data_IF_805158476605
#
_entry.id   IF_805158476605
#
_cell.length_a   1.000
_cell.length_b   1.000
_cell.length_c   1.000
_cell.angle_alpha   90.00
_cell.angle_beta   90.00
_cell.angle_gamma   90.00
#
_symmetry.space_group_name_H-M   'P 1'
#
loop_
_entity.id
_entity.type
_entity.pdbx_description
1 polymer ?
#
# COMPACT_ATOMS: atom_id res chain seq x y z
N UNK A 1 14.05 -63.40 25.92
CA UNK A 1 13.29 -62.20 25.70
C UNK A 1 13.32 -60.85 25.76
N UNK A 2 14.03 -60.31 24.00
CA UNK A 2 14.12 -59.60 23.66
C UNK A 2 13.26 -58.49 23.01
N UNK A 3 12.02 -58.16 23.95
CA UNK A 3 10.61 -58.81 23.40
C UNK A 3 9.42 -57.73 23.24
N UNK A 4 9.93 -56.03 23.79
CA UNK A 4 8.87 -55.58 23.75
C UNK A 4 9.15 -54.23 24.27
N UNK A 5 10.08 -54.04 25.25
CA UNK A 5 10.62 -52.54 25.87
C UNK A 5 11.08 -51.87 24.69
N UNK A 6 12.10 -52.90 23.61
CA UNK A 6 12.98 -52.10 22.78
C UNK A 6 12.24 -51.80 21.78
N UNK A 7 11.09 -52.33 21.48
CA UNK A 7 10.11 -52.35 20.32
C UNK A 7 9.15 -50.67 20.39
N UNK A 8 9.00 -51.15 21.86
CA UNK A 8 8.26 -50.01 22.54
C UNK A 8 8.71 -48.43 22.27
N UNK A 9 10.25 -48.43 23.14
CA UNK A 9 11.16 -47.62 22.95
C UNK A 9 11.45 -46.85 21.67
N UNK A 10 11.85 -47.86 21.06
CA UNK A 10 11.65 -47.41 19.08
C UNK A 10 10.62 -46.72 18.59
N UNK A 11 9.22 -47.22 19.13
CA UNK A 11 8.23 -46.12 18.22
C UNK A 11 8.35 -44.98 19.03
N UNK A 12 8.31 -44.86 20.34
CA UNK A 12 8.49 -43.37 20.67
C UNK A 12 9.72 -42.22 20.18
N UNK A 13 10.73 -43.32 20.12
CA UNK A 13 11.74 -42.34 19.34
C UNK A 13 11.26 -41.55 18.56
N UNK A 14 10.81 -42.68 17.03
CA UNK A 14 10.46 -42.55 16.11
C UNK A 14 9.31 -41.36 15.81
N UNK A 15 8.50 -41.58 17.19
CA UNK A 15 7.14 -40.47 17.26
C UNK A 15 7.70 -38.77 17.19
N UNK A 16 8.96 -38.71 18.62
CA UNK A 16 9.09 -37.83 18.65
C UNK A 16 10.04 -37.41 17.83
N UNK A 17 10.61 -38.19 16.90
CA UNK A 17 11.67 -37.67 15.46
C UNK A 17 10.64 -36.84 14.30
N UNK A 18 9.73 -37.50 14.49
CA UNK A 18 8.61 -37.31 13.50
C UNK A 18 7.61 -35.73 13.53
N UNK A 19 7.71 -36.18 14.89
CA UNK A 19 6.90 -34.67 15.88
C UNK A 19 7.82 -33.44 15.74
N UNK A 20 9.31 -33.34 16.14
CA UNK A 20 10.48 -32.69 15.94
C UNK A 20 10.45 -31.99 14.70
N UNK A 21 10.61 -33.37 13.44
CA UNK A 21 10.35 -32.83 11.73
C UNK A 21 9.37 -32.13 12.03
N UNK A 22 7.96 -32.52 11.79
CA UNK A 22 6.76 -31.77 11.73
C UNK A 22 6.92 -30.17 12.34
N UNK A 23 7.27 -30.50 13.48
CA UNK A 23 7.73 -29.22 13.91
C UNK A 23 8.54 -28.14 13.13
N UNK A 24 9.70 -28.81 12.78
CA UNK A 24 10.71 -28.07 12.41
C UNK A 24 10.18 -28.01 10.36
N UNK A 25 9.48 -28.47 10.21
CA UNK A 25 8.96 -28.25 8.63
C UNK A 25 7.77 -27.47 8.79
N UNK A 26 6.83 -27.78 9.42
CA UNK A 26 5.99 -25.84 10.08
C UNK A 26 6.72 -24.99 10.15
N UNK A 27 8.22 -24.32 10.79
CA UNK A 27 8.86 -23.02 10.97
C UNK A 27 9.83 -23.34 9.57
N UNK A 28 9.64 -24.18 8.86
CA UNK A 28 10.56 -23.69 7.39
C UNK A 28 10.05 -23.45 6.83
N UNK A 29 9.01 -23.45 6.55
CA UNK A 29 7.95 -22.64 5.27
C UNK A 29 8.17 -20.93 5.55
N UNK A 30 9.21 -20.52 4.76
CA UNK A 30 9.18 -19.17 4.94
C UNK A 30 8.30 -18.10 4.42
N UNK A 31 7.38 -18.17 5.55
CA UNK A 31 6.21 -17.40 5.53
C UNK A 31 6.62 -15.76 5.30
N UNK A 32 6.70 -15.25 4.39
CA UNK A 32 6.29 -14.37 4.02
C UNK A 32 5.14 -13.76 5.17
N UNK A 33 5.51 -12.65 6.09
CA UNK A 33 4.49 -12.63 6.96
C UNK A 33 3.78 -11.95 6.53
N UNK A 34 2.54 -12.76 6.61
CA UNK A 34 1.05 -12.53 6.62
C UNK A 34 0.34 -12.44 7.70
N UNK A 35 0.16 -11.18 8.32
CA UNK A 35 -0.65 -10.83 9.75
C UNK A 35 -1.97 -11.79 9.43
N UNK A 36 -2.10 -13.02 10.09
CA UNK A 36 -3.30 -13.76 10.05
C UNK A 36 -4.34 -13.13 11.46
N UNK A 37 -5.71 -12.74 10.80
CA UNK A 37 -6.69 -12.71 11.45
C UNK A 37 -7.71 -13.99 11.40
N UNK A 38 -8.79 -13.70 12.43
CA UNK A 38 -10.18 -14.77 12.49
C UNK A 38 -10.49 -13.58 11.73
N UNK A 39 -12.05 -13.78 10.85
CA UNK A 39 -13.37 -13.10 10.62
C UNK A 39 -13.93 -12.08 11.85
N UNK A 40 -14.07 -12.75 12.98
CA UNK A 40 -14.40 -12.03 14.03
C UNK A 40 -13.66 -11.00 14.28
N UNK A 41 -12.51 -11.07 14.03
CA UNK A 41 -11.43 -9.93 14.55
C UNK A 41 -10.70 -8.93 13.26
N UNK A 42 -11.69 -8.58 12.29
CA UNK A 42 -11.90 -7.85 11.28
C UNK A 42 -11.28 -6.56 11.52
N UNK A 43 -11.99 -6.19 12.86
CA UNK A 43 -11.38 -4.61 13.91
C UNK A 43 -10.44 -4.48 13.59
N UNK A 44 -9.28 -5.68 14.45
CA UNK A 44 -8.20 -5.57 14.42
C UNK A 44 -7.40 -5.36 13.44
N UNK A 45 -8.08 -6.49 12.25
CA UNK A 45 -7.48 -6.29 10.85
C UNK A 45 -7.58 -4.95 10.56
N UNK A 46 -8.42 -4.23 10.71
CA UNK A 46 -8.11 -2.64 10.64
C UNK A 46 -7.09 -1.97 10.82
N UNK A 47 -7.29 -1.98 12.49
CA UNK A 47 -6.45 -1.22 13.17
C UNK A 47 -4.75 -1.43 12.56
N UNK A 48 -4.31 -2.71 12.32
CA UNK A 48 -3.26 -2.73 12.25
C UNK A 48 -2.93 -2.52 10.47
N UNK A 49 -3.46 -2.65 9.30
CA UNK A 49 -3.82 -2.11 8.19
C UNK A 49 -3.62 -0.51 8.40
N UNK A 50 -4.32 0.29 9.28
CA UNK A 50 -4.08 1.81 9.65
C UNK A 50 -2.58 2.14 9.69
N UNK A 51 -2.20 1.25 10.69
CA UNK A 51 -0.88 1.47 10.80
C UNK A 51 0.33 0.86 10.28
N UNK A 52 -0.15 0.05 9.12
CA UNK A 52 0.80 -0.13 7.92
C UNK A 52 0.68 1.14 6.72
N UNK A 53 -0.54 1.39 6.25
CA UNK A 53 -0.94 2.80 5.63
C UNK A 53 0.36 3.85 6.13
N UNK A 54 0.09 4.26 7.44
CA UNK A 54 0.95 5.36 7.47
C UNK A 54 1.93 4.97 7.73
N UNK A 55 2.77 3.77 7.81
CA UNK A 55 4.40 3.61 7.67
C UNK A 55 4.67 3.22 5.96
N UNK A 56 3.68 3.28 5.25
CA UNK A 56 3.57 3.66 3.75
C UNK A 56 3.89 2.35 3.10
N UNK A 57 3.50 1.56 3.66
CA UNK A 57 2.59 -0.09 3.05
C UNK A 57 1.91 -0.28 1.83
N UNK A 58 1.91 -0.62 0.67
CA UNK A 58 0.97 -1.14 -0.27
C UNK A 58 0.68 -2.17 0.09
N UNK A 59 -0.37 -3.09 0.75
CA UNK A 59 -0.97 -4.23 2.06
C UNK A 59 -2.05 -4.78 0.63
N UNK A 60 -2.28 -6.10 0.49
CA UNK A 60 -3.26 -6.95 -0.14
C UNK A 60 -3.63 -7.55 1.60
N UNK A 61 -5.41 -7.92 0.91
CA UNK A 61 -5.75 -8.43 1.69
C UNK A 61 -6.23 -10.17 1.41
N UNK A 62 -5.72 -10.77 1.93
CA UNK A 62 -5.52 -12.62 1.57
C UNK A 62 -7.14 -12.55 2.65
N UNK A 63 -8.03 -13.33 2.07
CA UNK A 63 -9.16 -13.76 2.99
C UNK A 63 -10.09 -15.08 1.92
N UNK A 64 -10.42 -15.95 3.32
CA UNK A 64 -11.10 -16.72 2.79
C UNK A 64 -12.74 -16.73 3.31
N UNK A 65 -13.88 -17.04 2.86
CA UNK A 65 -15.07 -16.85 3.11
C UNK A 65 -16.03 -17.17 2.35
N UNK A 66 -17.40 -16.40 2.02
CA UNK A 66 -18.31 -16.52 1.05
C UNK A 66 -18.88 -15.11 0.95
N UNK A 67 -19.40 -14.82 -0.65
CA UNK A 67 -20.34 -14.13 -1.22
C UNK A 67 -21.49 -13.99 -0.23
N UNK A 68 -22.34 -12.93 0.48
CA UNK A 68 -23.30 -11.99 0.97
C UNK A 68 -24.89 -13.01 0.39
N UNK A 69 -24.38 -12.38 -0.90
CA UNK A 69 -25.74 -12.19 -1.90
C UNK A 69 -26.24 -14.35 -2.49
N UNK A 70 -25.21 -14.88 -2.51
CA UNK A 70 -25.35 -16.37 -3.03
C UNK A 70 -24.67 -17.46 -2.30
N UNK A 71 -24.34 -17.15 -0.69
CA UNK A 71 -23.33 -17.74 -0.38
C UNK A 71 -22.20 -18.85 -0.89
N UNK A 72 -21.66 -18.54 -2.27
CA UNK A 72 -20.96 -19.14 -3.10
C UNK A 72 -19.24 -18.80 -1.90
N UNK A 73 -18.53 -20.15 -1.51
CA UNK A 73 -17.23 -19.63 -1.02
C UNK A 73 -16.84 -18.92 -2.02
N UNK A 74 -15.47 -18.59 -1.42
CA UNK A 74 -14.36 -17.73 -2.14
C UNK A 74 -13.05 -17.78 -1.21
N UNK A 75 -11.69 -17.65 -1.62
CA UNK A 75 -10.69 -17.75 -1.07
C UNK A 75 -9.62 -16.40 -2.73
N UNK A 76 -9.30 -15.61 -1.44
CA UNK A 76 -8.61 -14.79 -2.78
C UNK A 76 -8.43 -13.83 -2.17
N UNK A 77 -7.58 -13.22 -3.12
CA UNK A 77 -6.75 -11.51 -2.74
C UNK A 77 -6.82 -10.42 -3.49
N UNK A 78 -7.04 -9.68 -2.69
CA UNK A 78 -7.24 -8.17 -3.17
C UNK A 78 -6.33 -6.92 -2.57
N UNK A 79 -6.09 -5.97 -3.18
CA UNK A 79 -5.36 -4.48 -2.64
C UNK A 79 -6.43 -4.04 -2.20
N UNK A 80 -5.91 -3.86 -0.87
CA UNK A 80 -6.73 -2.95 -0.08
C UNK A 80 -7.21 -1.58 -0.54
N UNK A 81 -8.01 -0.53 -0.57
CA UNK A 81 -8.29 0.69 -1.21
C UNK A 81 -8.57 1.75 0.12
N UNK A 82 -9.22 1.15 1.20
CA UNK A 82 -10.04 1.08 1.99
C UNK A 82 -10.11 0.62 3.71
N UNK A 83 -10.22 1.06 4.38
CA UNK A 83 -10.69 -0.15 6.00
C UNK A 83 -11.21 1.11 6.47
N UNK A 84 -12.66 1.18 7.03
CA UNK A 84 -13.48 1.84 7.90
C UNK A 84 -14.47 0.70 8.41
N UNK A 85 -15.01 1.09 9.72
CA UNK A 85 -15.78 0.19 10.41
C UNK A 85 -15.82 -1.40 10.62
N UNK A 86 -14.37 -2.08 10.36
CA UNK A 86 -14.28 -3.50 10.74
C UNK A 86 -14.93 -4.20 9.20
N UNK A 87 -14.98 -3.37 8.29
CA UNK A 87 -14.52 -3.92 6.95
C UNK A 87 -13.37 -3.26 6.26
N UNK A 88 -13.14 -4.33 4.85
CA UNK A 88 -11.78 -3.72 3.87
C UNK A 88 -12.99 -3.32 2.53
N UNK A 89 -12.52 -2.01 2.05
CA UNK A 89 -12.72 -1.99 0.52
C UNK A 89 -11.77 -2.59 -0.39
N UNK A 90 -11.98 -3.88 -1.27
CA UNK A 90 -10.13 -4.33 -1.95
C UNK A 90 -10.89 -3.79 -3.32
N UNK A 91 -10.16 -3.49 -4.20
CA UNK A 91 -9.64 -4.24 -5.94
C UNK A 91 -9.90 -5.67 -6.05
N UNK A 92 -10.56 -6.21 -6.44
CA UNK A 92 -10.90 -8.01 -6.55
C UNK A 92 -11.41 -8.04 -8.11
N UNK A 93 -9.72 -8.28 -8.95
CA UNK A 93 -10.81 -8.88 -10.10
C UNK A 93 -10.62 -7.60 -10.98
N UNK A 94 -10.15 -6.19 -10.61
CA UNK A 94 -10.79 -4.81 -11.36
C UNK A 94 -12.24 -4.58 -10.86
N UNK A 95 -12.71 -5.02 -9.71
CA UNK A 95 -14.08 -4.64 -9.09
C UNK A 95 -13.91 -4.09 -7.49
N UNK A 96 -14.27 -3.15 -7.23
CA UNK A 96 -14.78 -3.01 -5.84
C UNK A 96 -15.49 -3.35 -5.28
N UNK A 97 -15.16 -4.28 -4.12
CA UNK A 97 -16.03 -5.52 -3.26
C UNK A 97 -15.60 -4.79 -1.81
N UNK A 98 -16.44 -5.18 -0.93
CA UNK A 98 -16.31 -4.83 0.61
C UNK A 98 -16.46 -6.35 1.11
N UNK A 99 -15.06 -6.16 1.84
CA UNK A 99 -15.17 -7.79 2.69
C UNK A 99 -15.02 -7.24 4.37
N UNK A 100 -15.94 -7.88 4.93
CA UNK A 100 -16.39 -7.79 6.37
C UNK A 100 -15.91 -9.19 7.12
N UNK A 101 -16.64 -9.09 8.65
CA UNK A 101 -16.59 -10.07 9.43
C UNK A 101 -17.74 -11.02 9.13
N UNK A 102 -17.36 -12.21 9.92
CA UNK A 102 -18.39 -13.52 9.01
C UNK A 102 -19.93 -13.09 9.31
N UNK A 103 -20.36 -12.22 9.97
CA UNK A 103 -21.31 -12.03 10.46
C UNK A 103 -22.19 -10.67 9.81
N UNK A 104 -21.04 -9.85 8.58
CA UNK A 104 -21.77 -8.60 7.88
C UNK A 104 -22.77 -9.31 7.04
N UNK A 105 -24.10 -8.28 7.17
CA UNK A 105 -25.44 -7.97 6.01
C UNK A 105 -25.05 -7.23 5.11
N UNK A 106 -23.80 -5.96 5.60
CA UNK A 106 -23.62 -5.08 4.38
C UNK A 106 -23.20 -5.30 3.52
N UNK A 107 -21.61 -6.52 3.71
CA UNK A 107 -20.44 -6.39 2.95
C UNK A 107 -20.56 -7.17 1.86
N UNK A 108 -20.13 -7.14 0.58
CA UNK A 108 -20.17 -8.07 -0.47
C UNK A 108 -19.84 -9.45 0.36
N UNK A 109 -18.46 -9.45 0.85
CA UNK A 109 -18.08 -10.88 1.67
C UNK A 109 -18.00 -11.15 2.69
N UNK A 110 -18.34 -12.05 3.57
CA UNK A 110 -18.45 -12.58 5.02
C UNK A 110 -17.27 -13.85 5.07
N UNK A 111 -16.23 -12.72 5.70
CA UNK A 111 -14.89 -13.34 5.84
C UNK A 111 -14.66 -14.47 6.89
N UNK A 112 -14.00 -15.63 6.87
CA UNK A 112 -13.68 -16.36 8.00
C UNK A 112 -12.50 -16.57 8.74
N UNK A 113 -11.55 -15.88 7.32
CA UNK A 113 -9.98 -15.13 7.83
C UNK A 113 -9.93 -14.34 6.98
N UNK A 114 -9.08 -13.72 6.84
CA UNK A 114 -7.91 -12.55 6.83
C UNK A 114 -6.80 -12.39 7.34
N UNK A 115 -6.15 -12.27 5.96
CA UNK A 115 -4.66 -12.04 6.18
C UNK A 115 -4.02 -10.66 5.20
N UNK A 116 -3.46 -10.03 5.97
CA UNK A 116 -2.57 -8.34 5.61
C UNK A 116 -1.29 -8.97 5.19
N UNK A 117 -0.96 -8.66 3.42
CA UNK A 117 0.44 -8.52 2.99
C UNK A 117 0.68 -7.61 2.21
N UNK A 118 1.82 -7.15 3.36
CA UNK A 118 2.71 -6.24 3.02
C UNK A 118 3.47 -6.32 1.49
N UNK A 119 2.94 -5.99 0.28
CA UNK A 119 3.09 -5.80 -0.68
C UNK A 119 4.89 -5.83 -1.10
N UNK A 120 5.71 -4.90 -0.45
CA UNK A 120 7.03 -5.10 0.07
C UNK A 120 7.68 -5.01 0.96
N UNK A 121 9.46 -5.53 0.85
CA UNK A 121 10.24 -5.45 1.75
C UNK A 121 10.44 -4.35 2.81
N UNK A 122 10.34 -3.05 2.07
CA UNK A 122 10.83 -1.90 2.80
C UNK A 122 10.10 -0.98 2.39
N UNK A 123 9.96 0.56 2.83
CA UNK A 123 9.79 1.70 2.73
C UNK A 123 10.36 2.87 3.09
N UNK A 124 11.13 3.52 2.43
CA UNK A 124 11.60 4.92 2.49
C UNK A 124 10.99 5.77 2.23
N UNK A 125 10.38 6.55 3.84
CA UNK A 125 9.10 7.71 4.18
C UNK A 125 10.50 9.26 3.55
N UNK A 126 9.83 9.72 3.02
CA UNK A 126 10.83 11.01 2.72
C UNK A 126 9.67 12.23 3.09
N UNK A 127 10.04 13.07 3.74
CA UNK A 127 8.69 14.25 3.68
C UNK A 127 9.52 15.58 2.79
N UNK A 128 8.99 16.15 2.05
CA UNK A 128 9.46 17.17 1.39
C UNK A 128 8.75 18.47 1.69
N UNK A 129 9.41 19.57 1.63
CA UNK A 129 8.76 20.79 1.96
C UNK A 129 8.42 21.57 0.67
N UNK A 130 6.88 22.66 0.15
CA UNK A 130 6.70 22.63 -0.30
C UNK A 130 7.23 23.60 -1.37
N UNK A 131 6.77 22.71 -2.62
CA UNK A 131 7.39 22.93 -4.05
C UNK A 131 6.39 23.68 -5.05
N UNK A 132 6.84 24.40 -5.59
CA UNK A 132 6.71 25.02 -7.18
C UNK A 132 6.96 24.42 -8.36
N UNK A 133 5.86 24.18 -9.36
CA UNK A 133 6.34 23.77 -10.68
C UNK A 133 5.78 24.76 -11.55
N UNK A 134 5.76 24.54 -12.73
CA UNK A 134 5.14 24.99 -13.76
C UNK A 134 3.67 24.03 -14.52
N UNK A 135 3.93 22.62 -14.07
CA UNK A 135 3.42 21.56 -14.87
C UNK A 135 3.01 20.57 -14.05
N UNK A 136 2.22 19.95 -14.27
CA UNK A 136 2.45 18.18 -13.48
C UNK A 136 3.71 17.58 -13.95
N UNK A 137 3.92 17.29 -15.11
CA UNK A 137 5.22 16.17 -15.71
C UNK A 137 5.98 17.11 -14.79
N UNK A 138 6.87 18.36 -14.68
CA UNK A 138 7.78 18.57 -14.01
C UNK A 138 7.81 18.30 -12.66
N UNK A 139 6.85 18.31 -11.84
CA UNK A 139 6.83 17.54 -10.43
C UNK A 139 7.08 16.30 -10.47
N UNK A 140 6.37 15.68 -11.68
CA UNK A 140 6.26 14.00 -11.05
C UNK A 140 7.52 13.87 -12.19
N UNK A 141 8.63 14.28 -13.09
CA UNK A 141 9.89 14.04 -13.40
C UNK A 141 10.72 14.43 -11.90
N UNK A 142 10.69 15.31 -10.94
CA UNK A 142 11.48 15.49 -10.10
C UNK A 142 11.22 14.74 -8.92
N UNK A 143 10.00 14.20 -8.43
CA UNK A 143 9.59 13.23 -7.46
C UNK A 143 10.12 11.83 -8.16
N UNK A 144 10.54 11.81 -9.31
CA UNK A 144 11.07 10.16 -10.01
C UNK A 144 12.23 10.50 -9.65
N UNK A 145 13.14 11.52 -9.89
CA UNK A 145 14.52 11.85 -9.89
C UNK A 145 15.34 11.37 -8.55
N UNK A 146 14.07 12.23 -7.35
CA UNK A 146 14.24 12.65 -6.59
C UNK A 146 14.25 10.75 -5.82
N UNK A 147 13.05 10.19 -6.22
CA UNK A 147 13.12 8.37 -5.48
C UNK A 147 14.37 7.74 -6.06
N UNK A 148 14.40 8.37 -7.21
CA UNK A 148 16.02 7.16 -7.94
C UNK A 148 16.79 7.64 -7.26
N UNK A 149 17.63 8.83 -6.89
CA UNK A 149 18.82 8.95 -6.06
C UNK A 149 19.06 8.39 -5.18
N UNK A 150 17.85 8.17 -4.34
CA UNK A 150 17.98 7.61 -3.13
C UNK A 150 17.80 6.16 -3.27
N UNK A 151 16.84 5.44 -3.98
CA UNK A 151 17.38 4.05 -3.82
C UNK A 151 17.29 3.45 -5.44
N UNK A 152 18.27 2.75 -6.28
CA UNK A 152 18.04 2.29 -7.11
C UNK A 152 17.22 2.00 -8.11
N UNK A 153 16.81 2.05 -9.22
CA UNK A 153 15.31 2.22 -10.08
C UNK A 153 14.70 0.89 -9.71
N UNK A 154 15.76 -0.03 -9.83
CA UNK A 154 15.45 -1.74 -10.17
C UNK A 154 15.06 -2.50 -9.03
N UNK A 155 15.81 -1.61 -7.92
CA UNK A 155 14.60 -2.20 -6.60
C UNK A 155 13.54 -1.29 -5.68
N UNK A 156 13.43 0.25 -6.83
CA UNK A 156 12.22 0.48 -6.79
C UNK A 156 11.07 -0.43 -6.75
N UNK A 157 9.75 -0.71 -6.07
CA UNK A 157 8.82 -1.19 -6.40
C UNK A 157 7.25 -0.57 -7.43
N UNK A 158 7.43 0.87 -6.07
CA UNK A 158 6.27 1.95 -6.32
C UNK A 158 6.68 3.52 -5.59
N UNK A 159 6.73 4.02 -6.27
CA UNK A 159 6.59 5.92 -5.30
C UNK A 159 4.99 6.03 -4.91
N UNK A 160 4.92 5.80 -3.82
CA UNK A 160 3.60 6.53 -2.94
C UNK A 160 3.76 8.20 -2.90
N UNK A 161 2.56 8.60 -3.16
CA UNK A 161 2.67 10.35 -2.49
C UNK A 161 1.67 10.20 -2.14
N UNK A 162 1.75 11.32 -0.85
CA UNK A 162 0.39 11.61 -0.18
C UNK A 162 0.75 13.19 0.25
N UNK A 163 -0.45 14.05 0.27
CA UNK A 163 -0.37 15.62 0.47
C UNK A 163 -1.30 16.09 -0.61
N UNK A 164 -1.08 17.57 -0.08
CA UNK A 164 -2.24 18.12 -1.23
C UNK A 164 -0.84 18.91 -2.53
N UNK A 165 -1.77 18.81 -3.33
CA UNK A 165 -0.85 20.03 -4.46
C UNK A 165 -2.36 20.60 -5.20
N UNK A 166 -1.99 21.93 -5.07
CA UNK A 166 -2.77 22.86 -5.71
C UNK A 166 -2.44 23.29 -6.94
N UNK A 167 -3.12 23.55 -8.29
CA UNK A 167 -3.18 23.60 -9.60
C UNK A 167 -4.13 24.75 -9.85
N UNK A 168 -3.37 25.79 -10.62
CA UNK A 168 -4.30 26.96 -10.64
C UNK A 168 -4.18 26.97 -12.44
N UNK A 169 -5.57 27.15 -12.68
CA UNK A 169 -5.63 27.25 -14.34
C UNK A 169 -6.03 28.88 -14.72
N UNK A 170 -5.41 29.14 -16.26
CA UNK A 170 -6.06 30.12 -16.78
C UNK A 170 -7.36 29.81 -17.24
N UNK A 171 -7.95 28.46 -17.65
CA UNK A 171 -9.41 28.82 -17.46
C UNK A 171 -10.16 28.08 -16.83
N UNK A 172 -11.91 28.13 -16.94
CA UNK A 172 -12.81 27.83 -15.59
C UNK A 172 -12.29 26.35 -16.07
N UNK A 173 -12.21 25.61 -14.81
CA UNK A 173 -12.15 24.38 -14.72
C UNK A 173 -13.82 23.46 -14.71
N UNK A 174 -14.63 22.75 -15.31
CA UNK A 174 -15.28 22.02 -15.64
C UNK A 174 -15.84 21.27 -14.39
N UNK A 175 -16.81 20.86 -13.68
CA UNK A 175 -17.24 19.63 -12.92
C UNK A 175 -17.04 18.83 -13.40
N UNK A 176 -17.20 18.43 -14.58
CA UNK A 176 -17.21 16.81 -15.60
C UNK A 176 -15.52 16.49 -15.14
N UNK A 177 -14.52 17.24 -14.79
CA UNK A 177 -13.25 16.92 -14.71
C UNK A 177 -13.04 15.56 -13.53
N UNK A 178 -14.29 16.15 -13.00
CA UNK A 178 -14.33 15.44 -10.97
C UNK A 178 -14.77 13.55 -11.50
N UNK A 179 -15.60 13.54 -12.51
CA UNK A 179 -16.05 11.91 -12.92
C UNK A 179 -14.32 11.61 -13.92
N UNK A 180 -13.52 12.52 -14.62
CA UNK A 180 -12.40 12.15 -15.61
C UNK A 180 -11.14 11.47 -14.17
N UNK A 181 -11.30 12.27 -13.02
CA UNK A 181 -10.23 12.20 -12.60
C UNK A 181 -10.10 11.20 -11.70
N UNK A 182 -11.44 11.36 -11.20
CA UNK A 182 -12.16 9.62 -10.08
C UNK A 182 -11.84 8.30 -11.16
N UNK A 183 -11.85 8.37 -12.88
CA UNK A 183 -11.49 7.54 -13.35
C UNK A 183 -10.07 7.45 -13.38
N UNK A 184 -9.38 8.59 -13.53
CA UNK A 184 -8.16 8.62 -13.65
C UNK A 184 -6.89 7.93 -12.45
N UNK A 185 -7.17 8.39 -11.26
CA UNK A 185 -6.63 8.21 -10.29
C UNK A 185 -6.97 7.01 -9.19
N UNK A 186 -6.44 6.33 -8.68
CA UNK A 186 -6.92 5.35 -7.59
C UNK A 186 -7.94 5.99 -6.41
N UNK A 187 -8.68 4.78 -5.80
CA UNK A 187 -9.61 5.67 -5.13
C UNK A 187 -8.73 5.68 -3.74
N UNK A 188 -9.58 6.79 -3.10
CA UNK A 188 -9.41 7.47 -2.08
C UNK A 188 -8.24 8.85 -2.14
N UNK A 189 -8.19 9.08 -3.38
CA UNK A 189 -7.98 10.50 -3.70
C UNK A 189 -8.95 11.39 -3.81
N UNK A 190 -8.81 12.63 -3.19
CA UNK A 190 -10.37 13.52 -3.04
C UNK A 190 -9.64 14.73 -3.73
N UNK A 191 -10.35 15.86 -4.18
CA UNK A 191 -10.43 16.87 -5.38
C UNK A 191 -11.06 18.19 -4.89
N UNK A 192 -10.84 19.05 -4.44
CA UNK A 192 -11.65 20.36 -4.10
C UNK A 192 -11.24 21.41 -5.48
N UNK A 193 -12.43 21.47 -6.35
CA UNK A 193 -12.77 22.42 -7.15
C UNK A 193 -13.20 24.17 -6.79
N UNK A 194 -12.17 24.82 -7.75
CA UNK A 194 -12.37 26.36 -7.60
C UNK A 194 -12.50 26.83 -9.33
N UNK A 195 -13.18 27.63 -9.22
CA UNK A 195 -13.53 28.24 -10.65
C UNK A 195 -12.38 27.96 -11.70
N UNK A 196 -11.19 28.80 -11.36
CA UNK A 196 -9.92 28.67 -12.04
C UNK A 196 -8.74 27.96 -11.28
N UNK A 197 -9.35 26.82 -10.69
CA UNK A 197 -8.01 25.30 -10.35
C UNK A 197 -8.44 25.02 -9.60
N UNK A 198 -7.97 23.63 -9.08
CA UNK A 198 -8.18 22.65 -8.32
C UNK A 198 -7.17 22.35 -6.94
N UNK A 199 -7.28 21.71 -5.93
CA UNK A 199 -6.63 21.22 -5.41
C UNK A 199 -7.12 19.50 -5.62
N UNK A 200 -5.75 18.57 -5.67
CA UNK A 200 -5.65 17.31 -5.69
C UNK A 200 -5.03 16.71 -4.09
N UNK A 201 -5.98 16.12 -3.32
CA UNK A 201 -5.71 15.77 -2.18
C UNK A 201 -4.95 14.19 -2.27
N UNK A 202 -3.85 14.06 -2.60
CA UNK A 202 -3.35 12.22 -2.55
C UNK A 202 -2.89 12.25 -1.10
N UNK A 203 -3.64 10.75 -0.94
CA UNK A 203 -3.59 9.48 -0.71
C UNK A 203 -3.14 8.33 -0.74
N UNK A 204 -1.57 8.44 -1.05
CA UNK A 204 -0.62 7.43 -1.74
C UNK A 204 -0.95 7.11 -2.85
N UNK A 205 -1.38 8.53 -3.91
CA UNK A 205 -1.14 8.12 -5.35
C UNK A 205 0.35 7.88 -5.53
N UNK A 206 0.07 6.92 -6.75
CA UNK A 206 1.30 6.32 -7.33
C UNK A 206 2.27 8.04 -8.54
N UNK A 207 3.08 7.99 -8.76
CA UNK A 207 3.22 8.35 -9.82
C UNK A 207 2.52 8.54 -11.37
N UNK A 208 1.78 7.58 -11.40
CA UNK A 208 1.46 7.50 -12.89
C UNK A 208 0.20 7.58 -13.04
N UNK A 209 -0.34 7.71 -11.17
CA UNK A 209 -2.12 8.48 -11.22
C UNK A 209 -1.72 9.64 -11.20
N UNK A 210 -0.43 10.43 -10.89
CA UNK A 210 -0.06 11.82 -10.66
C UNK A 210 0.07 12.01 -12.42
N UNK A 211 0.80 11.34 -12.83
CA UNK A 211 1.19 11.67 -14.39
C UNK A 211 0.04 11.35 -15.53
N UNK A 212 -1.53 10.56 -14.87
CA UNK A 212 -2.49 10.41 -15.87
C UNK A 212 -3.46 11.63 -15.51
N UNK A 213 -3.39 12.25 -14.47
CA UNK A 213 -4.32 13.42 -13.86
C UNK A 213 -3.86 14.44 -14.88
N UNK A 214 -2.11 15.11 -14.92
CA UNK A 214 -1.65 16.03 -15.75
C UNK A 214 -2.10 15.64 -16.96
N UNK A 215 -1.85 14.54 -17.74
CA UNK A 215 -2.27 14.24 -18.99
C UNK A 215 -4.03 14.53 -19.39
N UNK A 216 -4.34 14.13 -18.44
CA UNK A 216 -6.11 14.34 -18.29
C UNK A 216 -6.14 16.13 -18.05
N UNK A 217 -5.77 16.84 -17.56
CA UNK A 217 -6.15 18.26 -17.59
C UNK A 217 -5.38 18.67 -18.65
N UNK A 218 -4.03 18.60 -19.75
CA UNK A 218 -3.89 18.82 -20.65
C UNK A 218 -5.02 18.61 -21.48
N UNK A 219 -5.47 17.15 -22.29
CA UNK A 219 -6.17 16.76 -22.88
C UNK A 219 -7.73 17.72 -23.08
N UNK A 220 -8.15 18.03 -21.51
CA UNK A 220 -9.38 18.69 -21.14
C UNK A 220 -8.93 19.99 -21.82
N UNK A 221 -7.99 20.50 -22.15
CA UNK A 221 -7.39 21.79 -22.21
C UNK A 221 -7.02 23.09 -21.26
N UNK A 222 -6.95 22.57 -20.24
CA UNK A 222 -6.66 22.99 -18.42
C UNK A 222 -5.93 23.61 -19.16
N UNK A 223 -5.02 25.22 -19.25
CA UNK A 223 -4.02 25.68 -19.18
C UNK A 223 -3.96 25.96 -18.23
N UNK A 224 -2.48 24.85 -17.48
CA UNK A 224 -1.67 24.88 -16.16
C UNK A 224 -0.66 26.14 -16.33
N UNK A 225 -1.38 26.59 -15.32
CA UNK A 225 -0.18 28.02 -15.08
C UNK A 225 0.56 28.67 -13.94
N UNK A 226 0.20 27.40 -12.91
CA UNK A 226 1.18 27.27 -11.59
C UNK A 226 0.54 26.02 -10.99
N UNK A 227 1.60 25.55 -10.67
CA UNK A 227 1.57 24.09 -9.42
C UNK A 227 2.33 24.50 -8.04
N UNK A 228 1.36 24.12 -6.70
CA UNK A 228 2.35 24.55 -5.69
C UNK A 228 1.66 23.41 -4.79
N UNK A 229 2.73 22.76 -4.42
CA UNK A 229 2.38 21.44 -3.63
C UNK A 229 2.50 22.38 -1.62
N UNK A 230 1.58 21.39 -1.27
CA UNK A 230 1.81 21.13 0.51
C UNK A 230 2.91 20.17 0.57
N UNK A 231 2.92 20.36 2.11
CA UNK A 231 3.94 19.41 2.09
C UNK A 231 3.86 17.93 1.72
N UNK A 232 4.55 16.82 1.39
CA UNK A 232 4.39 16.05 0.75
C UNK A 232 5.41 14.68 1.40
N UNK A 233 4.24 13.84 1.37
CA UNK A 233 5.25 12.62 2.33
C UNK A 233 5.48 11.82 0.67
N UNK A 234 6.85 11.06 0.71
CA UNK A 234 7.00 10.40 -0.81
C UNK A 234 7.32 8.90 0.45
N UNK A 235 6.92 7.76 -0.43
CA UNK A 235 6.64 6.77 0.05
C UNK A 235 7.53 5.88 -1.05
N UNK A 236 9.03 5.73 -1.02
CA UNK A 236 9.66 4.85 -2.03
C UNK A 236 9.73 3.38 -1.59
N UNK A 237 8.50 2.37 -2.07
CA UNK A 237 8.59 1.20 -1.62
C UNK A 237 9.54 0.54 -2.55
N UNK A 238 10.16 -0.51 -2.06
CA UNK A 238 11.57 -1.65 -2.11
C UNK A 238 11.29 -2.98 -2.33
N UNK A 239 11.40 -3.53 -3.46
CA UNK A 239 11.64 -4.96 -3.71
C UNK A 239 12.35 -5.64 -2.37
N UNK A 240 13.56 -5.04 -2.20
CA UNK A 240 14.49 -5.63 -1.12
C UNK A 240 15.03 -4.25 0.10
N UNK A 241 15.66 -4.74 1.00
CA UNK A 241 15.58 -3.53 2.10
C UNK A 241 16.98 -2.99 1.20
N UNK A 242 16.43 -1.42 1.52
CA UNK A 242 18.36 -1.09 0.81
C UNK A 242 19.79 -1.05 1.39
N UNK A 243 20.75 -1.38 0.87
CA UNK A 243 22.18 -1.91 1.65
C UNK A 243 22.17 -0.75 2.35
N UNK A 244 21.88 0.40 1.55
CA UNK A 244 22.78 2.02 2.47
C UNK A 244 21.76 2.02 4.07
N UNK A 245 22.50 2.34 5.04
CA UNK A 245 21.72 2.78 6.36
C UNK A 245 21.01 4.26 6.14
N UNK A 246 20.25 4.54 6.95
CA UNK A 246 20.02 5.65 7.39
C UNK A 246 20.61 6.98 6.80
N UNK A 247 21.26 7.47 7.06
CA UNK A 247 22.09 8.32 7.78
C UNK A 247 22.79 8.29 6.13
N UNK A 248 23.19 7.65 5.45
CA UNK A 248 23.65 8.03 3.97
C UNK A 248 22.45 8.03 3.04
N UNK A 249 21.25 7.52 2.87
CA UNK A 249 20.14 7.95 2.29
C UNK A 249 19.32 9.48 2.85
N UNK A 250 19.60 9.65 3.92
CA UNK A 250 19.57 11.08 4.57
C UNK A 250 20.12 12.17 3.86
N UNK A 251 21.60 11.72 3.78
CA UNK A 251 22.77 12.58 3.24
C UNK A 251 22.30 12.89 1.70
N UNK A 252 22.33 11.53 0.96
CA UNK A 252 21.71 11.80 -0.66
C UNK A 252 20.32 12.60 -0.43
N UNK A 253 19.60 12.51 0.18
CA UNK A 253 18.10 12.93 -0.01
C UNK A 253 18.73 14.49 0.19
N UNK A 254 19.28 15.04 1.41
CA UNK A 254 19.71 16.33 1.26
C UNK A 254 20.34 17.02 0.19
N UNK A 255 21.25 16.14 -0.38
CA UNK A 255 22.26 16.45 -1.69
C UNK A 255 21.35 16.79 -2.90
N UNK A 256 19.94 16.62 -3.21
CA UNK A 256 18.73 16.63 -4.64
C UNK A 256 18.29 17.40 -4.41
N UNK A 257 18.61 18.83 -2.84
CA UNK A 257 18.22 20.37 -3.19
C UNK A 257 17.13 20.18 -2.91
N UNK A 258 16.62 19.49 -2.31
CA UNK A 258 15.05 19.25 -2.27
C UNK A 258 15.53 19.34 -0.60
N UNK A 259 13.76 20.18 0.04
CA UNK A 259 14.56 20.13 1.59
C UNK A 259 13.34 19.54 2.07
N UNK A 260 13.46 18.82 3.67
CA UNK A 260 13.16 17.29 3.81
C UNK A 260 13.29 17.78 5.90
N UNK A 261 11.70 17.35 5.86
CA UNK A 261 11.50 17.45 7.31
C UNK A 261 11.05 16.13 7.74
N UNK A 262 11.34 15.43 6.97
CA UNK A 262 11.40 13.72 7.46
C UNK A 262 11.87 12.96 6.96
N UNK A 263 12.47 11.57 7.63
CA UNK A 263 13.18 10.90 6.75
C UNK A 263 13.23 9.41 7.50
N UNK A 264 12.67 8.43 6.87
CA UNK A 264 12.94 7.17 7.71
C UNK A 264 12.91 6.04 7.04
N UNK A 265 13.22 4.78 7.20
CA UNK A 265 13.39 3.70 6.83
C UNK A 265 12.55 2.80 7.65
N UNK A 266 11.81 2.02 6.79
CA UNK A 266 10.87 1.19 7.62
C UNK A 266 11.09 -0.11 7.06
N UNK A 267 11.35 -1.24 7.66
CA UNK A 267 11.52 -2.82 7.09
C UNK A 267 10.20 -3.40 7.89
N UNK A 268 10.06 -4.35 6.82
CA UNK A 268 8.91 -5.29 6.86
C UNK A 268 9.71 -6.14 8.79
N UNK A 269 8.62 -6.22 9.59
CA UNK A 269 9.61 -6.51 10.72
C UNK A 269 10.36 -8.30 10.07
N UNK A 270 11.89 -8.56 10.34
CA UNK A 270 12.10 -9.60 10.43
C UNK A 270 11.83 -10.30 11.70
N UNK A 271 11.52 -11.56 11.67
CA UNK A 271 11.51 -12.66 13.15
C UNK A 271 12.47 -13.67 12.99
#
# INVERSE_FOLDING_TARGET
MVGKKNVVNLLIVVIAVALIVAIALRFNISEEMTLNFSGPNVYRAVYVYAAMQEQGFSVNLKFSGKWTDNNEKIDSEGLILNAELASFTILLNGREVTVGGPFSSIDDIQAVSLSLAPNHRAVVKAGLEPLMYKDVSSLTDKLDKFSASLVPRENISEVGISGDITIDSAKTVMPTIIQELNNALRPGNEYVLFERGLILKLNNANLNDLENAGRLLSREGLDVEKIATGRLEIFIRTKNIPPEGRDVLQGKAENTGLKIFLFKIITKPVQ
#
